data_IF_980917107303
#
_entry.id   IF_980917107303
#
_cell.length_a   1.000
_cell.length_b   1.000
_cell.length_c   1.000
_cell.angle_alpha   90.00
_cell.angle_beta   90.00
_cell.angle_gamma   90.00
#
_symmetry.space_group_name_H-M   'P 1'
#
loop_
_entity.id
_entity.type
_entity.pdbx_description
1 polymer ?
#
# COMPACT_ATOMS: atom_id res chain seq x y z
N UNK A 1 -59.99 -72.84 24.72
CA UNK A 1 -61.14 -73.55 24.29
C UNK A 1 -62.24 -73.00 24.97
N UNK A 2 -63.47 -73.09 24.06
CA UNK A 2 -64.58 -72.41 25.09
C UNK A 2 -65.17 -70.99 25.09
N UNK A 3 -65.49 -70.14 24.15
CA UNK A 3 -66.92 -70.09 23.34
C UNK A 3 -68.27 -69.37 23.91
N UNK A 4 -68.17 -68.47 23.44
CA UNK A 4 -69.03 -67.64 22.00
C UNK A 4 -70.31 -67.02 21.96
N UNK A 5 -71.02 -66.04 22.19
CA UNK A 5 -72.07 -65.28 21.93
C UNK A 5 -72.97 -65.08 23.25
N UNK A 6 -73.31 -63.51 23.38
CA UNK A 6 -74.46 -63.38 22.97
C UNK A 6 -74.56 -61.96 22.90
N UNK A 7 -74.84 -61.61 22.06
CA UNK A 7 -75.41 -60.10 21.30
C UNK A 7 -76.82 -59.84 22.66
N UNK A 8 -76.96 -58.50 22.66
CA UNK A 8 -78.15 -57.37 22.82
C UNK A 8 -78.10 -56.18 23.91
N UNK A 9 -78.59 -55.21 23.07
CA UNK A 9 -79.31 -53.66 22.96
C UNK A 9 -78.25 -53.15 23.83
N UNK A 10 -77.46 -51.88 22.70
CA UNK A 10 -78.46 -50.51 22.93
C UNK A 10 -78.11 -49.33 23.64
N UNK A 11 -77.47 -48.09 23.54
CA UNK A 11 -77.36 -47.38 23.44
C UNK A 11 -76.13 -46.35 23.20
N UNK A 12 -76.04 -45.79 22.01
CA UNK A 12 -76.30 -44.46 20.94
C UNK A 12 -76.51 -43.90 22.38
N UNK A 13 -75.18 -42.78 22.57
CA UNK A 13 -75.06 -41.59 22.65
C UNK A 13 -73.48 -40.98 22.57
N UNK A 14 -73.26 -40.45 22.05
CA UNK A 14 -71.88 -39.67 21.94
C UNK A 14 -70.63 -40.09 20.51
N UNK A 15 -70.93 -40.73 19.86
CA UNK A 15 -69.97 -40.71 18.73
C UNK A 15 -70.41 -39.88 17.33
N UNK A 16 -70.15 -38.54 17.80
CA UNK A 16 -70.29 -37.39 17.31
C UNK A 16 -68.39 -37.17 16.94
N UNK A 17 -67.75 -37.49 15.90
CA UNK A 17 -66.91 -36.88 15.25
C UNK A 17 -65.60 -36.95 15.60
N UNK A 18 -64.53 -38.04 15.67
CA UNK A 18 -63.41 -38.32 15.29
C UNK A 18 -63.27 -37.48 14.24
N UNK A 19 -63.35 -36.04 14.61
CA UNK A 19 -62.66 -34.96 13.04
C UNK A 19 -60.81 -35.70 12.61
N UNK A 20 -61.04 -36.50 11.51
CA UNK A 20 -59.50 -36.56 10.96
C UNK A 20 -58.30 -35.42 11.55
N UNK A 21 -57.48 -35.96 11.63
CA UNK A 21 -55.94 -35.95 12.03
C UNK A 21 -55.53 -35.37 10.99
N UNK A 22 -55.85 -34.13 9.80
CA UNK A 22 -55.06 -33.54 9.13
C UNK A 22 -54.46 -32.23 9.61
N UNK A 23 -54.10 -32.71 11.28
CA UNK A 23 -52.74 -31.27 11.18
C UNK A 23 -51.77 -31.55 10.64
N UNK A 24 -51.70 -30.97 9.01
CA UNK A 24 -50.42 -30.63 8.62
C UNK A 24 -49.72 -30.08 9.66
N UNK A 25 -48.31 -30.82 10.44
CA UNK A 25 -47.91 -29.68 11.51
C UNK A 25 -46.88 -29.14 10.72
N UNK A 26 -46.76 -27.61 10.79
CA UNK A 26 -46.19 -26.90 10.28
C UNK A 26 -44.88 -27.09 10.99
N UNK A 27 -43.92 -27.59 10.39
CA UNK A 27 -42.47 -27.18 11.59
C UNK A 27 -42.21 -25.41 11.30
N UNK A 28 -42.73 -24.84 12.33
CA UNK A 28 -42.56 -23.24 12.63
C UNK A 28 -40.93 -23.43 13.52
N UNK A 29 -39.73 -22.30 12.95
CA UNK A 29 -38.62 -22.12 13.68
C UNK A 29 -39.23 -20.86 14.66
N UNK A 30 -38.22 -20.76 15.39
CA UNK A 30 -38.63 -19.43 16.29
C UNK A 30 -37.60 -18.21 15.82
N UNK A 31 -38.22 -17.35 15.43
CA UNK A 31 -37.16 -16.18 14.46
C UNK A 31 -36.75 -15.74 15.87
N UNK A 32 -35.55 -15.68 16.11
CA UNK A 32 -34.58 -14.88 17.11
C UNK A 32 -33.78 -13.48 16.23
N UNK A 33 -34.09 -12.46 16.72
CA UNK A 33 -33.31 -11.98 16.30
C UNK A 33 -31.79 -11.43 16.54
N UNK A 34 -30.72 -11.97 15.66
CA UNK A 34 -29.04 -11.82 16.01
C UNK A 34 -28.58 -10.54 14.82
N UNK A 35 -27.66 -9.84 15.66
CA UNK A 35 -27.11 -9.00 14.62
C UNK A 35 -26.72 -9.90 13.04
N UNK A 36 -26.65 -9.62 12.29
CA UNK A 36 -26.37 -10.00 11.20
C UNK A 36 -25.01 -9.38 10.46
N UNK A 37 -23.47 -10.06 10.40
CA UNK A 37 -22.34 -9.26 9.78
C UNK A 37 -22.47 -10.17 8.61
N UNK A 38 -22.25 -9.06 7.74
CA UNK A 38 -21.99 -9.89 6.49
C UNK A 38 -20.54 -9.42 5.55
N UNK A 39 -19.79 -10.33 5.94
CA UNK A 39 -18.37 -9.92 4.81
C UNK A 39 -18.68 -10.18 3.96
N UNK A 40 -18.11 -9.34 3.15
CA UNK A 40 -17.57 -8.94 1.39
C UNK A 40 -16.35 -8.77 1.22
N UNK A 41 -15.84 -9.87 0.25
CA UNK A 41 -14.55 -9.60 -0.48
C UNK A 41 -14.45 -9.06 -1.27
N UNK A 42 -13.65 -8.09 -1.57
CA UNK A 42 -13.44 -7.40 -2.53
C UNK A 42 -11.91 -7.21 -2.84
N UNK A 43 -11.84 -8.02 -4.59
CA UNK A 43 -10.50 -7.84 -4.58
C UNK A 43 -9.63 -6.42 -5.11
N UNK A 44 -8.82 -6.55 -4.67
CA UNK A 44 -7.43 -5.44 -4.77
C UNK A 44 -6.22 -5.21 -4.82
N UNK A 45 -5.52 -4.50 -5.60
CA UNK A 45 -4.24 -4.80 -5.36
C UNK A 45 -3.69 -3.70 -4.91
N UNK A 46 -2.27 -4.00 -4.43
CA UNK A 46 -1.33 -3.20 -3.67
C UNK A 46 -0.41 -2.74 -4.56
N UNK A 47 -0.65 -1.41 -4.31
CA UNK A 47 0.71 -0.93 -5.31
C UNK A 47 1.16 0.10 -4.22
N UNK A 48 2.46 0.07 -4.44
CA UNK A 48 3.86 1.10 -3.62
C UNK A 48 3.41 2.27 -3.60
N UNK A 49 3.77 2.96 -2.02
CA UNK A 49 3.32 3.90 -2.06
C UNK A 49 3.88 5.41 -2.92
N UNK A 50 5.40 4.78 -2.64
CA UNK A 50 6.31 5.35 -3.87
C UNK A 50 7.27 5.26 -4.74
N UNK A 51 7.12 5.38 -6.30
CA UNK A 51 8.04 4.68 -7.00
C UNK A 51 8.61 5.67 -7.58
N UNK A 52 10.48 5.92 -7.63
CA UNK A 52 10.85 6.50 -8.60
C UNK A 52 11.92 6.07 -8.93
N UNK A 53 12.25 6.64 -10.41
CA UNK A 53 12.77 5.75 -11.73
C UNK A 53 14.45 7.04 -10.90
N UNK A 54 15.63 6.65 -10.98
CA UNK A 54 17.22 7.15 -10.49
C UNK A 54 17.45 7.36 -12.03
N UNK A 55 18.01 8.55 -12.12
CA UNK A 55 18.74 9.06 -13.31
C UNK A 55 20.08 9.53 -13.14
N UNK A 56 20.96 9.57 -14.18
CA UNK A 56 22.27 10.21 -13.80
C UNK A 56 21.82 12.06 -13.46
N UNK A 57 22.23 12.62 -13.11
CA UNK A 57 22.20 14.31 -13.22
C UNK A 57 23.08 14.60 -14.69
N UNK A 58 24.36 14.04 -14.33
CA UNK A 58 25.38 14.37 -15.09
C UNK A 58 25.54 13.42 -16.17
N UNK A 59 26.10 13.76 -17.55
CA UNK A 59 26.71 12.74 -18.04
C UNK A 59 27.86 12.14 -17.61
N UNK A 60 27.69 10.69 -17.37
CA UNK A 60 29.18 10.39 -17.28
C UNK A 60 29.26 8.90 -17.43
N UNK A 61 30.71 8.04 -16.56
CA UNK A 61 31.39 6.78 -16.73
C UNK A 61 29.99 6.08 -15.18
N UNK A 62 30.28 5.10 -15.26
CA UNK A 62 29.80 4.08 -13.55
C UNK A 62 31.26 3.97 -13.65
N UNK A 63 31.71 4.37 -12.56
CA UNK A 63 33.11 3.97 -11.68
C UNK A 63 33.02 2.60 -10.39
N UNK A 64 31.67 2.99 -9.89
CA UNK A 64 31.32 1.68 -9.01
C UNK A 64 30.11 1.80 -8.40
N UNK A 65 29.65 0.37 -8.54
CA UNK A 65 28.08 0.16 -8.43
C UNK A 65 28.50 -0.41 -6.67
N UNK A 66 27.81 0.46 -5.50
CA UNK A 66 27.72 -0.01 -4.06
C UNK A 66 26.59 -0.64 -3.78
N UNK A 67 26.08 -0.59 -4.09
CA UNK A 67 24.51 -1.52 -4.07
C UNK A 67 24.07 -2.45 -4.86
N UNK A 68 23.53 -3.44 -4.34
CA UNK A 68 23.11 -5.11 -5.16
C UNK A 68 21.70 -5.05 -5.40
N UNK A 69 21.13 -5.47 -6.44
CA UNK A 69 19.76 -5.14 -6.85
C UNK A 69 18.97 -6.05 -5.52
N UNK A 70 18.11 -5.24 -5.51
CA UNK A 70 16.75 -5.96 -4.65
C UNK A 70 17.40 -5.69 -2.59
N UNK A 71 18.38 -4.84 -2.65
CA UNK A 71 18.97 -4.47 -1.34
C UNK A 71 18.13 -3.08 -0.68
N UNK A 72 17.78 -3.02 0.51
CA UNK A 72 17.00 -1.77 0.79
C UNK A 72 18.08 -0.98 1.45
N UNK A 73 17.56 0.45 1.00
CA UNK A 73 18.90 1.60 0.65
C UNK A 73 17.92 2.62 1.37
N UNK A 74 18.40 3.83 1.89
CA UNK A 74 18.05 4.80 3.09
C UNK A 74 18.29 6.11 1.83
N UNK A 75 17.03 6.93 2.30
CA UNK A 75 17.68 8.15 1.59
C UNK A 75 18.92 8.62 2.08
N UNK A 76 19.56 9.31 0.97
CA UNK A 76 20.74 9.84 0.87
C UNK A 76 22.13 8.73 0.69
N UNK A 77 21.54 7.56 0.83
CA UNK A 77 22.50 6.74 0.87
C UNK A 77 23.50 6.56 -0.60
N UNK A 78 24.79 6.39 -0.73
CA UNK A 78 25.72 6.32 -2.47
C UNK A 78 25.43 5.15 -2.99
N UNK A 79 24.29 4.85 -3.45
CA UNK A 79 24.24 4.19 -4.36
C UNK A 79 25.57 3.87 -5.99
N UNK A 80 25.99 4.41 -6.38
CA UNK A 80 26.68 4.83 -7.65
C UNK A 80 27.66 6.02 -7.48
N UNK A 81 29.03 5.31 -7.87
CA UNK A 81 29.99 6.77 -8.42
C UNK A 81 30.15 6.79 -9.68
N UNK A 82 29.95 7.96 -10.49
CA UNK A 82 29.70 8.47 -11.34
C UNK A 82 31.03 9.40 -11.85
N UNK A 83 32.40 8.79 -12.93
CA UNK A 83 33.53 9.33 -13.50
C UNK A 83 32.95 10.63 -14.66
N UNK A 84 32.80 11.73 -14.19
CA UNK A 84 32.99 12.74 -15.58
C UNK A 84 34.11 13.75 -15.68
N UNK A 85 34.51 13.21 -16.49
CA UNK A 85 35.79 13.74 -17.27
C UNK A 85 35.61 15.29 -17.60
N UNK A 86 34.18 15.72 -18.15
CA UNK A 86 34.20 17.01 -19.13
C UNK A 86 33.56 17.71 -17.50
N UNK A 87 32.79 17.21 -16.18
CA UNK A 87 32.52 18.24 -15.79
C UNK A 87 33.43 18.66 -14.64
N UNK A 88 34.47 17.96 -14.64
CA UNK A 88 36.19 18.24 -14.10
C UNK A 88 36.70 18.74 -14.55
N UNK A 89 37.27 19.04 -15.83
CA UNK A 89 37.51 19.83 -16.75
C UNK A 89 37.13 21.45 -16.55
N UNK A 90 35.51 21.46 -16.95
CA UNK A 90 34.90 22.45 -16.60
C UNK A 90 34.98 23.40 -15.27
N UNK A 91 34.99 22.62 -14.58
CA UNK A 91 35.51 23.33 -12.54
C UNK A 91 36.43 23.85 -13.06
N UNK A 92 37.50 23.12 -13.12
CA UNK A 92 38.89 23.82 -13.17
C UNK A 92 39.31 24.70 -14.17
N UNK A 93 38.39 25.31 -14.94
CA UNK A 93 38.25 26.56 -15.52
C UNK A 93 37.49 27.63 -14.55
N UNK A 94 36.75 27.00 -14.12
CA UNK A 94 35.62 28.47 -13.88
C UNK A 94 36.64 28.35 -12.21
N UNK A 95 37.17 27.62 -11.58
CA UNK A 95 38.33 27.70 -10.64
C UNK A 95 39.35 28.84 -11.43
N UNK A 96 39.74 28.55 -12.04
CA UNK A 96 40.94 29.31 -12.36
C UNK A 96 40.36 30.75 -13.08
N UNK A 97 39.16 30.76 -13.56
CA UNK A 97 38.67 32.36 -13.96
C UNK A 97 38.52 33.02 -12.72
N UNK A 98 38.09 32.47 -11.62
CA UNK A 98 37.55 33.03 -10.29
C UNK A 98 39.34 33.52 -10.05
N UNK A 99 40.32 32.70 -9.93
CA UNK A 99 41.56 32.83 -9.56
C UNK A 99 42.30 34.65 -9.96
N UNK A 100 41.55 34.56 -11.56
CA UNK A 100 42.29 35.52 -12.30
C UNK A 100 41.23 37.10 -11.86
N UNK A 101 39.99 36.61 -11.57
CA UNK A 101 39.57 38.20 -11.19
C UNK A 101 39.86 37.99 -9.98
N UNK A 102 40.11 37.64 -8.79
CA UNK A 102 40.64 37.48 -7.63
C UNK A 102 41.72 38.55 -7.62
N UNK A 103 42.85 38.35 -8.64
CA UNK A 103 44.08 38.93 -8.55
C UNK A 103 43.50 40.34 -9.11
N UNK A 104 42.88 40.56 -10.23
CA UNK A 104 42.51 41.69 -11.08
C UNK A 104 41.70 42.54 -9.77
N UNK A 105 41.26 42.06 -8.83
CA UNK A 105 40.20 43.08 -8.08
C UNK A 105 41.40 43.02 -7.20
N UNK A 106 41.84 42.61 -6.73
CA UNK A 106 43.70 43.10 -5.73
C UNK A 106 44.09 44.12 -6.53
N UNK A 107 44.91 43.92 -7.77
CA UNK A 107 45.51 45.10 -8.44
C UNK A 107 44.62 46.22 -8.89
N UNK A 108 43.21 46.21 -8.64
CA UNK A 108 42.90 47.10 -8.80
C UNK A 108 42.32 47.97 -7.14
N UNK A 109 41.81 47.15 -6.45
CA UNK A 109 41.99 48.09 -5.11
C UNK A 109 43.49 48.52 -4.84
N UNK A 110 44.34 47.81 -5.03
CA UNK A 110 45.92 48.21 -4.63
C UNK A 110 45.91 49.66 -5.49
N UNK A 111 45.78 50.14 -6.80
CA UNK A 111 46.09 50.65 -7.80
C UNK A 111 45.04 51.83 -7.12
N UNK A 112 43.49 51.91 -6.35
CA UNK A 112 42.79 52.95 -5.42
C UNK A 112 43.66 53.52 -4.82
N UNK A 113 44.23 52.43 -4.00
CA UNK A 113 44.69 52.75 -2.64
C UNK A 113 46.09 53.90 -2.76
N UNK A 114 46.96 53.34 -4.21
CA UNK A 114 47.84 54.42 -4.39
C UNK A 114 47.57 55.73 -5.12
N UNK A 115 46.33 56.34 -5.37
CA UNK A 115 45.86 57.01 -6.17
C UNK A 115 45.01 58.26 -4.75
N UNK A 116 45.21 57.38 -3.80
CA UNK A 116 44.27 58.40 -2.63
C UNK A 116 45.58 58.63 -1.53
N UNK A 117 46.73 58.68 -1.69
CA UNK A 117 48.26 58.98 -1.01
C UNK A 117 48.86 59.65 -1.24
N UNK A 118 48.66 60.92 -2.39
CA UNK A 118 49.31 61.71 -2.54
C UNK A 118 48.23 63.11 -2.93
#
# INVERSE_FOLDING_TARGET
MTGNKKFILSTIIGASMAQLAWGQGTEMAAVVSKPVSRTIVLPGEIQPFLNVALRAKVSGYVDRVLVDRGSAVKEGELLIELSAPEMKAQIAEAESKVQVAEGDRLQAEAKLASLGST
#
